data_IF_444063504137
#
_entry.id   IF_444063504137
#
_cell.length_a   1.000
_cell.length_b   1.000
_cell.length_c   1.000
_cell.angle_alpha   90.00
_cell.angle_beta   90.00
_cell.angle_gamma   90.00
#
_symmetry.space_group_name_H-M   'P 1'
#
loop_
_entity.id
_entity.type
_entity.pdbx_description
1 polymer ?
#
# COMPACT_ATOMS: atom_id res chain seq x y z
N UNK A 1 15.82 -2.73 -2.20
CA UNK A 1 15.76 -2.63 -0.82
C UNK A 1 13.91 -3.09 -0.42
N UNK A 2 13.03 -2.73 -1.47
CA UNK A 2 11.42 -2.97 -1.15
C UNK A 2 11.43 -4.65 -0.74
N UNK A 3 11.83 -5.18 -1.55
CA UNK A 3 11.83 -6.70 -1.65
C UNK A 3 12.32 -7.91 -0.34
N UNK A 4 13.90 -7.13 0.13
CA UNK A 4 14.59 -7.72 0.87
C UNK A 4 13.43 -7.29 2.05
N UNK A 5 13.21 -5.98 2.27
CA UNK A 5 12.37 -5.62 3.72
C UNK A 5 10.93 -5.87 3.69
N UNK A 6 10.14 -6.30 2.54
CA UNK A 6 8.76 -7.04 2.43
C UNK A 6 9.61 -8.42 2.81
N UNK A 7 10.04 -9.40 2.68
CA UNK A 7 10.26 -10.44 2.79
C UNK A 7 10.32 -10.30 4.23
N UNK A 8 11.04 -9.65 5.10
CA UNK A 8 11.51 -9.54 6.97
C UNK A 8 10.28 -9.22 7.25
N UNK A 9 8.96 -8.57 6.57
CA UNK A 9 8.08 -8.57 7.33
C UNK A 9 6.77 -10.33 6.59
N UNK A 10 7.28 -11.10 6.30
CA UNK A 10 7.02 -12.26 5.58
C UNK A 10 6.00 -12.43 4.49
N UNK A 11 6.50 -11.77 3.59
CA UNK A 11 5.57 -11.35 2.15
C UNK A 11 6.93 -11.64 1.20
N UNK A 12 6.41 -12.32 0.27
CA UNK A 12 7.38 -12.61 -0.98
C UNK A 12 6.47 -11.84 -2.45
N UNK A 13 7.40 -11.14 -2.80
CA UNK A 13 7.60 -10.02 -3.67
C UNK A 13 7.65 -10.65 -4.74
N UNK A 14 6.40 -10.59 -5.66
CA UNK A 14 6.38 -11.46 -7.21
C UNK A 14 6.65 -9.91 -8.34
N UNK A 15 6.37 -9.04 -8.01
CA UNK A 15 6.63 -7.73 -8.91
C UNK A 15 6.25 -6.61 -7.92
N UNK A 16 6.86 -5.14 -8.57
CA UNK A 16 6.72 -4.32 -7.82
C UNK A 16 6.78 -3.21 -8.87
N UNK A 17 5.90 -2.22 -9.12
CA UNK A 17 4.99 -1.63 -10.12
C UNK A 17 5.33 0.18 -9.16
N UNK A 18 5.47 0.78 -10.03
CA UNK A 18 5.80 2.41 -9.18
C UNK A 18 4.77 3.10 -10.42
N UNK A 19 3.39 3.70 -9.25
CA UNK A 19 2.29 4.14 -9.98
C UNK A 19 1.99 5.88 -9.26
N UNK A 20 1.11 6.37 -9.68
CA UNK A 20 1.48 8.07 -9.94
C UNK A 20 2.42 8.84 -10.85
N UNK A 21 2.98 8.16 -11.92
CA UNK A 21 4.16 8.91 -12.85
C UNK A 21 3.43 9.72 -13.98
N UNK A 22 2.24 9.04 -14.37
CA UNK A 22 1.03 10.14 -14.87
C UNK A 22 0.07 8.93 -15.27
N UNK A 23 -1.54 9.99 -15.47
CA UNK A 23 -2.48 8.76 -15.32
C UNK A 23 -2.91 7.97 -16.91
N UNK A 24 -2.44 7.88 -17.70
CA UNK A 24 -2.76 7.17 -18.86
C UNK A 24 -1.79 5.73 -18.58
N UNK A 25 -0.58 5.87 -17.66
CA UNK A 25 0.49 5.15 -17.26
C UNK A 25 -0.25 3.89 -16.24
N UNK A 26 -0.80 4.99 -15.40
CA UNK A 26 -1.31 4.64 -14.24
C UNK A 26 -2.54 3.44 -14.47
N UNK A 27 -3.71 4.10 -15.69
CA UNK A 27 -5.12 3.39 -16.01
C UNK A 27 -4.34 1.67 -16.64
N UNK A 28 -3.23 1.91 -17.54
CA UNK A 28 -2.66 1.02 -18.27
C UNK A 28 -2.36 0.05 -17.55
N UNK A 29 -1.28 0.26 -16.19
CA UNK A 29 -0.75 -0.79 -15.55
C UNK A 29 -2.14 -1.44 -14.34
N UNK A 30 -3.39 -0.65 -14.13
CA UNK A 30 -4.53 -1.38 -13.35
C UNK A 30 -4.91 -2.21 -14.48
N UNK A 31 -5.30 -1.92 -15.98
CA UNK A 31 -5.57 -2.82 -16.61
C UNK A 31 -5.21 -4.66 -17.00
N UNK A 32 -3.75 -4.00 -17.09
CA UNK A 32 -2.84 -5.02 -16.51
C UNK A 32 -2.87 -6.42 -15.74
N UNK A 33 -3.21 -5.46 -14.18
CA UNK A 33 -3.50 -6.42 -13.64
C UNK A 33 -4.88 -7.58 -13.85
N UNK A 34 -5.38 -7.09 -14.21
CA UNK A 34 -6.63 -7.74 -14.31
C UNK A 34 -6.84 -9.00 -15.13
N UNK A 35 -6.00 -9.62 -15.76
CA UNK A 35 -5.12 -10.55 -16.82
C UNK A 35 -3.84 -11.16 -16.13
N UNK A 36 -3.77 -10.56 -14.80
CA UNK A 36 -2.52 -11.11 -14.34
C UNK A 36 -2.92 -12.37 -13.63
N UNK A 37 -2.17 -13.30 -14.07
CA UNK A 37 -2.26 -15.04 -13.53
C UNK A 37 -1.65 -15.17 -12.36
N UNK A 38 -1.01 -14.38 -11.53
CA UNK A 38 0.02 -14.34 -10.19
C UNK A 38 -1.51 -13.21 -9.53
N UNK A 39 -2.54 -12.97 -9.70
CA UNK A 39 -3.34 -12.86 -8.53
C UNK A 39 -4.03 -14.08 -8.13
N UNK A 40 -4.28 -15.12 -8.97
CA UNK A 40 -4.83 -16.26 -8.17
C UNK A 40 -3.74 -16.93 -7.26
N UNK A 41 -3.07 -16.50 -6.89
CA UNK A 41 -2.14 -16.66 -5.47
C UNK A 41 -1.57 -15.28 -4.61
N UNK A 42 -2.02 -14.71 -5.31
CA UNK A 42 -1.36 -12.95 -4.10
C UNK A 42 -2.09 -11.70 -4.40
N UNK A 43 -2.12 -11.25 -3.53
CA UNK A 43 -2.51 -9.99 -2.97
C UNK A 43 -1.76 -8.98 -3.64
N UNK A 44 -2.84 -7.74 -3.42
CA UNK A 44 -1.54 -6.31 -4.06
C UNK A 44 -1.55 -6.05 -2.69
N UNK A 45 -0.45 -4.64 -3.12
CA UNK A 45 0.35 -3.99 -1.67
C UNK A 45 0.42 -2.32 -2.05
N UNK A 46 -0.14 -1.50 -1.54
CA UNK A 46 0.18 -0.32 -2.21
C UNK A 46 0.93 0.05 -0.79
N UNK A 47 2.09 0.55 -1.10
CA UNK A 47 3.16 0.56 -0.19
C UNK A 47 3.10 2.44 -0.53
N UNK A 48 3.37 3.32 0.86
CA UNK A 48 2.79 4.54 0.67
C UNK A 48 3.31 5.18 2.07
N UNK A 49 3.58 6.79 2.22
CA UNK A 49 4.26 7.31 3.66
C UNK A 49 2.63 7.44 4.30
N UNK A 50 2.84 7.73 5.53
CA UNK A 50 1.59 7.81 5.92
C UNK A 50 1.42 9.04 6.67
N UNK A 51 2.48 10.51 6.15
CA UNK A 51 2.43 11.78 7.07
C UNK A 51 1.93 12.45 5.39
N UNK A 52 0.85 13.16 5.43
CA UNK A 52 -0.01 14.68 4.53
C UNK A 52 0.28 13.97 3.15
N UNK A 53 -0.64 12.47 3.10
CA UNK A 53 -0.84 11.69 2.26
C UNK A 53 -2.36 12.07 1.63
N UNK A 54 -2.82 11.94 0.01
CA UNK A 54 -3.99 12.19 -0.21
C UNK A 54 -4.52 11.22 -0.11
N UNK A 55 -5.24 11.65 1.31
CA UNK A 55 -6.37 10.08 1.59
C UNK A 55 -7.42 10.15 1.00
N UNK A 56 -8.28 11.10 0.34
CA UNK A 56 -9.41 10.79 -0.52
C UNK A 56 -9.29 10.07 -1.64
N UNK A 57 -7.58 10.25 -2.36
CA UNK A 57 -7.61 10.14 -3.57
C UNK A 57 -7.10 8.55 -3.54
N UNK A 58 -7.17 8.45 -2.39
CA UNK A 58 -6.25 6.89 -2.01
C UNK A 58 -7.16 5.78 -1.77
N UNK A 59 -8.25 6.45 -0.96
CA UNK A 59 -9.47 5.64 -0.94
C UNK A 59 -10.57 5.56 -2.48
N UNK A 60 -10.37 6.25 -3.15
CA UNK A 60 -10.96 6.39 -4.63
C UNK A 60 -9.71 5.33 -5.27
N UNK A 61 -8.70 5.68 -5.54
CA UNK A 61 -7.74 4.94 -6.01
C UNK A 61 -7.98 2.78 -5.28
N UNK A 62 -8.53 2.68 -4.25
CA UNK A 62 -8.79 1.29 -3.65
C UNK A 62 -9.87 0.77 -4.20
N UNK A 63 -10.97 1.69 -4.19
CA UNK A 63 -12.47 0.96 -4.73
C UNK A 63 -12.01 1.04 -6.61
N UNK A 64 -11.46 1.62 -6.60
CA UNK A 64 -11.25 1.24 -8.47
C UNK A 64 -10.56 0.27 -8.69
N UNK A 65 -9.06 0.28 -8.15
CA UNK A 65 -8.36 -1.24 -7.51
C UNK A 65 -9.50 -2.24 -7.38
N UNK A 66 -10.42 -2.31 -6.25
CA UNK A 66 -11.05 -3.51 -6.24
C UNK A 66 -11.93 -3.66 -7.57
N UNK A 67 -12.73 -3.17 -8.09
CA UNK A 67 -13.56 -2.52 -9.06
C UNK A 67 -12.90 -3.57 -9.72
N UNK A 68 -11.96 -3.36 -10.12
CA UNK A 68 -10.57 -3.95 -11.46
C UNK A 68 -10.26 -5.44 -10.95
N UNK A 69 -9.79 -5.75 -9.75
CA UNK A 69 -9.45 -6.93 -9.45
C UNK A 69 -10.14 -7.85 -9.23
N UNK A 70 -11.49 -7.35 -8.02
CA UNK A 70 -12.48 -7.98 -8.26
C UNK A 70 -12.36 -8.32 -6.18
N UNK A 71 -13.46 -8.98 -5.65
CA UNK A 71 -13.91 -8.98 -4.87
C UNK A 71 -13.10 -9.83 -3.81
N UNK A 72 -12.13 -10.71 -4.02
CA UNK A 72 -11.69 -11.86 -3.01
C UNK A 72 -9.83 -11.42 -3.32
N UNK A 73 -9.73 -10.94 -4.21
CA UNK A 73 -8.41 -10.68 -3.94
C UNK A 73 -7.50 -9.77 -2.85
N UNK A 74 -7.13 -10.47 -2.15
CA UNK A 74 -6.09 -9.14 -1.37
C UNK A 74 -5.62 -8.03 -1.19
N UNK A 75 -6.37 -7.15 -0.91
CA UNK A 75 -5.74 -5.92 -0.86
C UNK A 75 -4.74 -5.30 0.20
N UNK A 76 -3.31 -4.76 0.33
CA UNK A 76 -3.01 -4.62 1.62
C UNK A 76 -2.81 -2.86 1.66
N UNK A 77 -2.59 -2.15 2.50
CA UNK A 77 -2.02 -0.86 2.96
C UNK A 77 -0.71 -0.82 3.34
N UNK A 78 0.38 -0.72 2.73
CA UNK A 78 1.73 -1.00 3.38
C UNK A 78 2.29 0.50 3.82
N UNK A 79 1.68 0.78 5.09
CA UNK A 79 2.39 2.48 5.83
C UNK A 79 4.25 2.33 5.80
N UNK A 80 4.42 3.56 5.70
CA UNK A 80 5.74 3.92 5.94
C UNK A 80 5.66 5.13 6.89
N UNK A 81 6.63 5.84 7.63
CA UNK A 81 6.64 6.95 8.24
C UNK A 81 7.29 8.13 7.62
N UNK A 82 7.33 9.31 7.82
CA UNK A 82 8.28 10.14 7.65
C UNK A 82 9.80 10.30 8.30
N UNK A 83 10.55 9.83 7.61
CA UNK A 83 12.16 10.39 8.10
C UNK A 83 13.48 11.01 7.51
N UNK A 84 14.21 11.53 7.85
CA UNK A 84 15.31 12.22 7.33
C UNK A 84 16.13 11.29 6.11
N UNK A 85 16.59 10.14 6.75
CA UNK A 85 17.52 8.83 6.44
C UNK A 85 16.68 8.42 5.41
N UNK A 86 16.95 8.31 4.03
CA UNK A 86 16.69 7.54 2.65
C UNK A 86 17.19 6.13 2.81
N UNK A 87 18.17 5.42 3.89
CA UNK A 87 18.02 4.33 4.39
C UNK A 87 17.44 3.68 5.28
N UNK A 88 16.68 4.53 5.71
CA UNK A 88 15.76 3.37 7.01
C UNK A 88 13.85 3.83 6.46
N UNK A 89 13.53 2.93 6.66
CA UNK A 89 12.07 2.74 6.68
C UNK A 89 12.09 2.60 7.63
N UNK A 90 11.13 4.07 7.77
CA UNK A 90 10.44 4.35 9.40
C UNK A 90 9.11 4.06 9.93
N UNK A 91 8.68 3.93 10.96
CA UNK A 91 7.59 3.48 11.41
C UNK A 91 6.13 4.50 11.15
N UNK A 92 5.06 4.78 10.58
CA UNK A 92 4.42 5.27 10.59
C UNK A 92 4.14 6.08 12.15
N UNK A 93 3.84 7.25 12.23
CA UNK A 93 3.25 7.75 13.45
C UNK A 93 1.90 7.43 13.95
N UNK A 94 1.99 6.49 15.40
CA UNK A 94 0.77 6.22 16.23
C UNK A 94 -0.55 7.03 15.83
N UNK A 95 -0.56 8.30 15.57
CA UNK A 95 -1.66 9.34 15.45
C UNK A 95 -2.18 8.52 14.00
N UNK A 96 -1.02 9.07 13.05
CA UNK A 96 -1.18 8.31 11.34
C UNK A 96 -1.82 7.56 11.24
N UNK A 97 -1.35 6.24 11.95
CA UNK A 97 -1.91 4.79 11.94
C UNK A 97 -3.55 4.93 12.05
N UNK A 98 -3.81 5.56 13.22
CA UNK A 98 -5.02 5.82 13.51
C UNK A 98 -6.33 6.44 12.78
N UNK A 99 -5.35 7.33 11.95
CA UNK A 99 -6.65 8.10 10.79
C UNK A 99 -6.46 7.54 9.93
N UNK A 100 -5.62 6.40 9.58
CA UNK A 100 -5.47 5.54 8.35
C UNK A 100 -6.91 4.52 8.25
N UNK A 101 -6.39 3.46 9.50
CA UNK A 101 -7.35 2.84 9.90
C UNK A 101 -8.82 3.06 9.75
N UNK A 102 -9.00 3.89 10.74
CA UNK A 102 -10.68 4.53 10.72
C UNK A 102 -10.67 5.14 9.24
N UNK A 103 -10.23 5.49 7.92
CA UNK A 103 -10.02 5.60 7.31
C UNK A 103 -10.68 4.65 5.87
N UNK A 104 -9.77 3.60 5.99
CA UNK A 104 -9.56 2.36 5.19
C UNK A 104 -11.35 1.39 5.72
N UNK A 105 -11.47 1.44 7.37
CA UNK A 105 -12.56 0.96 7.21
C UNK A 105 -14.20 1.40 7.28
N UNK A 106 -13.56 2.51 6.91
CA UNK A 106 -14.77 3.22 5.81
C UNK A 106 -15.08 2.60 4.58
N UNK A 107 -14.38 1.69 4.07
CA UNK A 107 -14.83 0.88 3.10
C UNK A 107 -15.14 -0.14 2.69
N UNK A 108 -15.44 -0.85 4.06
CA UNK A 108 -15.94 -1.80 4.63
C UNK A 108 -15.54 -3.12 3.38
N UNK A 109 -14.25 -3.33 3.18
CA UNK A 109 -13.53 -4.07 2.61
C UNK A 109 -12.83 -5.36 3.58
N UNK A 110 -13.63 -6.49 3.71
CA UNK A 110 -12.91 -7.56 3.83
C UNK A 110 -11.68 -8.31 3.77
N UNK A 111 -11.45 -7.80 2.33
CA UNK A 111 -9.79 -8.31 1.67
C UNK A 111 -8.91 -7.11 2.09
N UNK A 112 -9.49 -6.20 2.35
CA UNK A 112 -8.55 -5.09 2.78
C UNK A 112 -8.19 -4.59 4.15
N UNK A 113 -6.68 -5.18 4.71
CA UNK A 113 -5.52 -5.16 5.35
C UNK A 113 -4.66 -3.38 5.37
N UNK A 114 -4.49 -3.17 7.00
CA UNK A 114 -3.98 -2.04 7.03
C UNK A 114 -2.52 -2.29 7.82
N UNK A 115 -0.96 -2.43 7.04
CA UNK A 115 0.13 -3.11 8.03
C UNK A 115 1.07 -1.90 7.74
N UNK A 116 1.77 -1.46 8.92
CA UNK A 116 3.01 -0.90 9.20
C UNK A 116 4.14 -1.82 9.24
N UNK A 117 4.54 -1.31 7.98
CA UNK A 117 5.64 -2.16 7.60
C UNK A 117 7.33 -0.98 7.67
N UNK A 118 7.11 -0.47 8.71
CA UNK A 118 8.44 0.12 9.15
C UNK A 118 8.72 -0.06 9.45
N UNK A 119 10.76 -0.52 9.80
CA UNK A 119 11.54 -1.12 10.74
C UNK A 119 12.32 -0.63 11.80
N UNK A 120 12.28 1.42 11.87
CA UNK A 120 13.01 2.30 12.44
C UNK A 120 11.77 2.81 13.42
N UNK A 121 12.09 3.44 14.56
CA UNK A 121 11.40 4.61 15.41
C UNK A 121 11.49 5.90 14.39
N UNK A 122 10.67 6.94 14.67
CA UNK A 122 11.18 8.08 14.23
C UNK A 122 12.13 8.67 14.95
N UNK A 123 13.17 9.39 14.66
CA UNK A 123 14.21 10.40 15.28
C UNK A 123 13.76 10.86 16.58
N UNK A 124 13.74 10.78 17.75
CA UNK A 124 13.12 11.70 18.71
C UNK A 124 13.77 13.12 18.44
N UNK A 125 13.24 13.88 18.37
CA UNK A 125 13.45 15.58 18.37
C UNK A 125 13.39 16.03 19.65
#
# INVERSE_FOLDING_TARGET
MWNRHLMSCGFSVLDCLHYRRAPEADRSLFNNLVNDPRLDRAGIMLVMESWMPPINETLELLKDLRSTVGEQIPLFVGLVGQGSDHHAIYQPAPMERKIWHRKLDTLADPYLSLLDIGTEEKDAT
#
